data_IF_271950906797
#
_entry.id   IF_271950906797
#
_cell.length_a   1.000
_cell.length_b   1.000
_cell.length_c   1.000
_cell.angle_alpha   90.00
_cell.angle_beta   90.00
_cell.angle_gamma   90.00
#
_symmetry.space_group_name_H-M   'P 1'
#
loop_
_entity.id
_entity.type
_entity.pdbx_description
1 polymer ?
#
# COMPACT_ATOMS: atom_id res chain seq x y z
N UNK A 1 -5.36 19.12 -19.38
CA UNK A 1 -5.20 17.55 -18.74
C UNK A 1 -5.74 16.63 -18.25
N UNK A 2 -6.90 17.17 -17.92
CA UNK A 2 -7.91 15.74 -17.44
C UNK A 2 -8.41 14.65 -18.61
N UNK A 3 -9.17 15.33 -19.96
CA UNK A 3 -9.14 14.45 -20.63
C UNK A 3 -8.22 13.44 -21.29
N UNK A 4 -6.95 14.12 -20.58
CA UNK A 4 -5.96 12.86 -21.03
C UNK A 4 -5.82 11.82 -20.29
N UNK A 5 -5.81 12.52 -18.97
CA UNK A 5 -5.30 11.35 -17.45
C UNK A 5 -6.68 10.71 -17.73
N UNK A 6 -7.71 10.86 -17.81
CA UNK A 6 -9.17 10.02 -18.13
C UNK A 6 -8.90 9.13 -19.38
N UNK A 7 -8.38 9.31 -20.25
CA UNK A 7 -8.07 8.25 -21.31
C UNK A 7 -6.98 7.51 -20.67
N UNK A 8 -5.62 7.90 -20.64
CA UNK A 8 -4.69 7.23 -19.75
C UNK A 8 -5.29 6.13 -18.49
N UNK A 9 -6.33 6.52 -17.98
CA UNK A 9 -6.75 5.70 -16.75
C UNK A 9 -7.69 4.72 -17.17
N UNK A 10 -8.76 4.79 -18.32
CA UNK A 10 -9.73 4.17 -18.91
C UNK A 10 -8.87 2.91 -19.80
N UNK A 11 -7.76 3.20 -20.37
CA UNK A 11 -6.93 2.61 -21.79
C UNK A 11 -5.56 1.59 -20.33
N UNK A 12 -6.04 2.21 -19.30
CA UNK A 12 -4.93 1.21 -18.35
C UNK A 12 -3.25 1.70 -18.39
N UNK A 13 -3.05 2.87 -19.33
CA UNK A 13 -1.95 3.26 -19.08
C UNK A 13 -1.68 3.75 -17.56
N UNK A 14 -2.20 4.49 -17.13
CA UNK A 14 -2.40 4.66 -15.53
C UNK A 14 -3.31 3.76 -15.00
N UNK A 15 -2.98 2.72 -14.53
CA UNK A 15 -3.44 1.52 -13.71
C UNK A 15 -3.64 2.36 -12.20
N UNK A 16 -5.38 2.31 -11.88
CA UNK A 16 -5.84 2.50 -10.26
C UNK A 16 -6.13 0.94 -9.48
N UNK A 17 -5.57 0.90 -8.24
CA UNK A 17 -6.09 0.11 -7.54
C UNK A 17 -6.64 0.39 -5.95
N UNK A 18 -7.56 -0.17 -5.99
CA UNK A 18 -8.96 -1.02 -6.38
C UNK A 18 -9.47 0.10 -7.25
N UNK A 19 -10.60 -0.83 -8.27
CA UNK A 19 -11.21 -0.68 -9.34
C UNK A 19 -12.15 0.61 -8.71
N UNK A 20 -12.43 0.81 -7.19
CA UNK A 20 -13.48 1.70 -7.00
C UNK A 20 -13.26 2.68 -6.49
N UNK A 21 -11.64 2.93 -6.39
CA UNK A 21 -10.74 3.96 -6.32
C UNK A 21 -10.52 4.74 -7.93
N UNK A 22 -10.37 3.89 -8.81
CA UNK A 22 -10.28 4.28 -9.89
C UNK A 22 -11.71 5.16 -10.49
N UNK A 23 -12.74 4.26 -9.96
CA UNK A 23 -14.23 4.70 -10.37
C UNK A 23 -14.67 6.25 -9.65
N UNK A 24 -14.11 6.64 -8.34
CA UNK A 24 -14.16 7.52 -7.73
C UNK A 24 -13.62 8.49 -8.42
N UNK A 25 -11.69 8.35 -8.93
CA UNK A 25 -10.63 8.92 -9.68
C UNK A 25 -11.67 9.73 -11.10
N UNK A 26 -12.39 9.13 -11.87
CA UNK A 26 -13.09 9.31 -13.03
C UNK A 26 -14.19 10.00 -12.83
N UNK A 27 -15.09 9.70 -11.65
CA UNK A 27 -16.20 10.40 -11.51
C UNK A 27 -15.88 12.02 -10.68
N UNK A 28 -14.51 11.61 -10.26
CA UNK A 28 -14.19 13.72 -9.83
C UNK A 28 -13.71 14.33 -10.91
N UNK A 29 -13.05 13.33 -12.17
CA UNK A 29 -13.16 14.04 -13.22
C UNK A 29 -13.97 14.48 -14.42
N UNK A 30 -14.88 13.69 -14.04
CA UNK A 30 -16.41 14.32 -14.77
C UNK A 30 -16.79 15.37 -14.06
N UNK A 31 -16.83 15.47 -12.67
CA UNK A 31 -17.64 15.89 -12.08
C UNK A 31 -17.50 18.25 -12.09
N UNK A 32 -16.36 18.37 -13.10
CA UNK A 32 -15.81 20.02 -13.22
C UNK A 32 -14.89 20.32 -12.01
N UNK A 33 -13.49 19.14 -12.21
CA UNK A 33 -12.78 20.01 -10.92
C UNK A 33 -12.41 21.10 -11.51
N UNK A 34 -12.51 21.88 -10.50
CA UNK A 34 -11.41 23.16 -10.64
C UNK A 34 -10.33 23.25 -10.59
N UNK A 35 -9.67 24.12 -11.17
CA UNK A 35 -7.99 24.16 -11.06
C UNK A 35 -7.41 23.89 -9.88
N UNK A 36 -6.54 23.55 -9.29
CA UNK A 36 -5.79 23.07 -8.77
C UNK A 36 -4.61 24.83 -8.25
N UNK A 37 -5.06 24.87 -7.44
CA UNK A 37 -3.96 26.43 -6.49
C UNK A 37 -2.78 25.77 -5.95
N UNK A 38 -1.83 26.02 -6.93
CA UNK A 38 -0.43 25.73 -6.64
C UNK A 38 0.10 26.84 -5.13
N UNK A 39 -0.89 27.75 -4.76
CA UNK A 39 -0.27 28.86 -3.44
C UNK A 39 -1.25 28.94 -2.65
N UNK A 40 -0.78 29.68 -1.76
CA UNK A 40 -1.70 29.92 -0.49
C UNK A 40 -1.59 31.47 0.44
N UNK A 41 -2.10 32.60 -0.10
CA UNK A 41 -2.19 34.08 0.41
C UNK A 41 -2.47 33.50 1.88
N UNK A 42 -1.51 34.50 2.52
CA UNK A 42 -1.33 34.95 3.68
C UNK A 42 -0.81 34.21 4.84
N UNK A 43 0.11 32.79 4.45
CA UNK A 43 0.62 31.81 5.51
C UNK A 43 1.96 32.75 5.60
N UNK A 44 2.13 32.80 7.17
CA UNK A 44 3.31 33.60 7.80
C UNK A 44 4.50 32.80 7.82
N UNK A 45 4.80 31.18 7.02
CA UNK A 45 5.50 30.38 7.09
C UNK A 45 4.88 29.11 5.98
N UNK A 46 5.87 28.95 5.03
CA UNK A 46 6.25 28.25 3.84
C UNK A 46 7.87 28.53 2.97
N UNK A 47 7.46 28.04 1.69
CA UNK A 47 8.39 28.58 0.75
C UNK A 47 7.60 29.37 -0.07
N UNK A 48 8.42 30.51 0.03
CA UNK A 48 7.87 31.78 -0.63
C UNK A 48 8.00 31.29 -1.98
N UNK A 49 6.45 32.03 -2.79
CA UNK A 49 6.30 31.92 -4.56
C UNK A 49 6.97 32.49 -4.95
N UNK A 50 7.95 32.45 -5.87
CA UNK A 50 8.92 32.52 -6.53
C UNK A 50 8.43 34.61 -6.84
N UNK A 51 7.28 34.58 -8.11
CA UNK A 51 6.63 35.25 -8.58
C UNK A 51 5.30 36.40 -7.65
N UNK A 52 5.25 35.68 -6.67
CA UNK A 52 4.49 36.85 -5.85
C UNK A 52 4.75 36.47 -4.23
N UNK A 53 5.31 37.62 -3.69
CA UNK A 53 6.58 37.08 -2.28
C UNK A 53 4.92 37.16 -1.06
N UNK A 54 3.48 37.50 -1.42
CA UNK A 54 2.63 37.84 -0.76
C UNK A 54 2.39 36.19 -0.26
N UNK A 55 2.52 35.40 -1.26
CA UNK A 55 2.06 33.69 -1.39
C UNK A 55 3.49 32.92 -0.85
N UNK A 56 2.80 31.68 -0.55
CA UNK A 56 3.14 30.58 0.05
C UNK A 56 3.12 29.23 -0.50
N UNK A 57 4.04 28.69 -1.40
CA UNK A 57 3.82 27.39 -2.23
C UNK A 57 2.66 26.35 -1.41
N UNK A 58 1.71 25.95 -2.04
CA UNK A 58 0.83 25.10 -1.21
C UNK A 58 1.57 23.45 -1.12
N UNK A 59 1.21 23.19 -0.09
CA UNK A 59 1.84 21.88 0.26
C UNK A 59 1.71 20.86 -0.66
N UNK A 60 0.50 20.43 -0.87
CA UNK A 60 0.42 19.55 -2.15
C UNK A 60 1.51 20.06 -3.14
N UNK A 61 1.31 21.17 -3.38
CA UNK A 61 2.27 21.36 -4.90
C UNK A 61 3.76 20.93 -4.26
N UNK A 62 4.26 21.18 -3.30
CA UNK A 62 5.53 21.03 -2.52
C UNK A 62 5.68 19.15 -2.65
N UNK A 63 4.89 18.56 -1.86
CA UNK A 63 4.53 17.34 -1.09
C UNK A 63 4.96 16.34 -2.49
N UNK A 64 4.00 16.66 -3.59
CA UNK A 64 3.97 15.63 -5.16
C UNK A 64 5.29 16.02 -5.52
N UNK A 65 5.89 17.14 -5.74
CA UNK A 65 7.26 17.08 -7.15
C UNK A 65 8.08 16.22 -5.62
N UNK A 66 8.41 16.14 -4.69
CA UNK A 66 9.12 15.36 -3.86
C UNK A 66 9.55 13.96 -4.37
N UNK A 67 8.59 13.22 -5.62
CA UNK A 67 8.57 12.27 -5.71
C UNK A 67 9.50 12.18 -7.01
N UNK A 68 9.93 13.38 -7.90
CA UNK A 68 10.93 13.68 -8.76
C UNK A 68 11.95 13.76 -7.88
N UNK A 69 11.78 15.09 -7.27
CA UNK A 69 13.23 15.48 -6.73
C UNK A 69 13.99 14.94 -5.76
N UNK A 70 13.46 13.77 -5.23
CA UNK A 70 14.37 12.92 -4.53
C UNK A 70 14.78 12.10 -4.98
N UNK A 71 14.88 11.78 -6.65
CA UNK A 71 15.31 11.03 -7.58
C UNK A 71 16.49 11.97 -8.51
N UNK A 72 16.53 13.15 -7.79
CA UNK A 72 17.74 14.16 -8.40
C UNK A 72 17.32 14.56 -9.72
N UNK A 73 15.97 15.35 -9.73
CA UNK A 73 15.34 15.61 -11.39
C UNK A 73 16.33 17.12 -11.31
N UNK A 74 16.23 17.67 -13.01
CA UNK A 74 16.23 17.04 -13.75
C UNK A 74 17.30 15.55 -14.30
N UNK A 75 18.02 15.72 -14.23
CA UNK A 75 19.65 15.40 -15.20
C UNK A 75 20.49 14.24 -14.09
N UNK A 76 19.51 14.09 -12.68
CA UNK A 76 20.17 13.03 -11.95
C UNK A 76 20.07 11.65 -12.36
N UNK A 77 21.11 10.66 -12.41
CA UNK A 77 21.04 9.24 -12.35
C UNK A 77 20.55 8.50 -11.68
N UNK A 78 20.26 8.78 -11.02
CA UNK A 78 18.61 8.00 -10.07
C UNK A 78 17.32 8.43 -10.79
N UNK A 79 16.99 9.57 -11.43
CA UNK A 79 16.06 9.94 -12.20
C UNK A 79 15.86 9.39 -13.54
N UNK A 80 16.91 9.16 -14.28
CA UNK A 80 17.05 8.43 -15.62
C UNK A 80 17.28 7.10 -15.11
N UNK A 81 17.34 6.28 -14.12
CA UNK A 81 17.03 5.02 -13.63
C UNK A 81 15.73 4.40 -13.19
N UNK A 82 15.12 5.06 -12.51
CA UNK A 82 13.82 5.25 -11.70
C UNK A 82 13.10 5.77 -12.05
N UNK A 83 12.50 6.63 -13.05
CA UNK A 83 11.50 7.23 -13.52
C UNK A 83 10.92 6.38 -14.71
N UNK A 84 10.08 6.46 -15.27
CA UNK A 84 8.69 6.54 -14.30
C UNK A 84 8.57 5.74 -13.48
N UNK A 85 7.71 6.23 -12.36
CA UNK A 85 7.33 5.54 -10.69
C UNK A 85 6.95 4.29 -11.74
N UNK A 86 7.17 3.14 -10.71
CA UNK A 86 5.92 1.59 -10.96
C UNK A 86 5.05 2.28 -10.08
N UNK A 87 5.18 1.95 -8.79
CA UNK A 87 4.19 2.16 -8.23
C UNK A 87 4.30 3.05 -7.37
N UNK A 88 2.94 3.96 -7.18
CA UNK A 88 2.54 4.93 -6.19
C UNK A 88 1.58 3.52 -5.10
N UNK A 89 2.09 3.79 -3.59
CA UNK A 89 1.27 2.97 -2.75
C UNK A 89 0.95 4.11 -1.74
N UNK A 90 -0.60 4.65 -1.85
CA UNK A 90 -0.99 5.76 -1.01
C UNK A 90 -2.26 5.34 -0.12
N UNK A 91 -2.30 6.72 0.92
CA UNK A 91 -4.06 6.01 1.70
C UNK A 91 -5.09 6.73 0.81
N UNK A 92 -6.74 6.34 1.18
CA UNK A 92 -7.45 7.32 0.22
C UNK A 92 -7.84 8.56 0.45
N UNK A 93 -7.22 8.94 1.75
CA UNK A 93 -7.77 10.74 1.87
C UNK A 93 -6.92 11.43 0.39
N UNK A 94 -6.18 10.72 -0.31
CA UNK A 94 -5.04 11.64 -0.70
C UNK A 94 -4.96 10.86 -2.64
N UNK A 95 -6.32 10.44 -2.77
CA UNK A 95 -6.75 9.83 -4.03
C UNK A 95 -6.86 10.91 -5.18
N UNK A 96 -7.28 11.85 -4.96
CA UNK A 96 -7.32 13.42 -5.63
C UNK A 96 -6.20 13.45 -6.25
N UNK A 97 -5.27 13.92 -5.40
CA UNK A 97 -3.90 14.15 -5.58
C UNK A 97 -2.89 13.31 -5.98
N UNK A 98 -2.93 12.01 -5.97
CA UNK A 98 -2.28 10.97 -6.75
C UNK A 98 -2.55 10.89 -8.10
N UNK A 99 -4.28 10.93 -8.67
CA UNK A 99 -4.93 10.47 -9.76
C UNK A 99 -5.43 11.32 -10.34
N UNK A 100 -5.01 12.74 -9.87
CA UNK A 100 -5.27 13.54 -10.96
C UNK A 100 -4.41 14.87 -10.88
N UNK A 101 -4.25 15.22 -9.90
CA UNK A 101 -3.39 16.46 -9.66
C UNK A 101 -1.78 16.51 -10.28
N UNK A 102 -1.28 14.96 -9.40
CA UNK A 102 -0.26 14.66 -9.57
C UNK A 102 0.09 14.34 -11.06
N UNK A 103 -0.80 13.62 -11.93
CA UNK A 103 -0.52 13.28 -13.11
C UNK A 103 -0.43 14.25 -13.98
N UNK A 104 -1.51 15.35 -13.57
CA UNK A 104 -1.95 17.11 -14.36
C UNK A 104 -0.07 17.68 -14.42
N UNK A 105 0.41 18.12 -13.33
CA UNK A 105 1.81 18.23 -12.54
C UNK A 105 2.91 17.47 -13.95
N UNK A 106 2.82 16.59 -13.50
CA UNK A 106 3.70 15.69 -14.98
C UNK A 106 3.53 15.98 -16.24
N UNK A 107 1.99 16.13 -16.92
CA UNK A 107 1.63 16.20 -18.21
C UNK A 107 2.08 17.63 -18.67
N UNK A 108 1.75 18.43 -17.18
CA UNK A 108 2.60 19.78 -17.49
C UNK A 108 3.70 19.98 -17.48
N UNK A 109 4.73 19.42 -16.91
CA UNK A 109 6.20 19.33 -16.87
C UNK A 109 7.11 18.51 -18.12
N UNK A 110 5.78 18.04 -18.97
CA UNK A 110 6.48 16.94 -20.34
C UNK A 110 7.18 15.76 -19.47
N UNK A 111 6.68 15.11 -18.20
CA UNK A 111 7.01 13.98 -17.57
C UNK A 111 6.15 12.78 -18.17
N UNK A 112 6.67 11.22 -17.96
CA UNK A 112 6.08 10.75 -18.02
C UNK A 112 5.38 10.24 -16.59
N UNK A 113 4.26 9.24 -16.65
CA UNK A 113 3.15 9.10 -15.35
C UNK A 113 3.38 7.84 -14.80
N UNK A 114 3.52 8.41 -13.62
CA UNK A 114 3.59 6.38 -13.14
C UNK A 114 2.62 5.56 -13.57
N UNK A 115 3.37 4.27 -13.56
CA UNK A 115 2.21 3.32 -14.32
C UNK A 115 1.00 2.58 -13.61
N UNK A 116 1.21 2.72 -12.17
CA UNK A 116 -0.02 2.18 -11.00
C UNK A 116 0.50 3.25 -9.69
N UNK A 117 -0.86 2.95 -9.21
CA UNK A 117 -1.35 4.04 -8.46
C UNK A 117 -2.42 2.58 -7.22
N UNK A 118 -1.40 1.79 -6.36
CA UNK A 118 -2.30 1.52 -5.12
C UNK A 118 -3.10 2.37 -4.14
N UNK A 119 -3.93 1.82 -3.69
CA UNK A 119 -4.95 3.07 -2.72
C UNK A 119 -5.26 2.20 -1.61
N UNK A 120 -4.74 2.32 -0.53
CA UNK A 120 -4.77 1.41 0.92
C UNK A 120 -6.30 1.77 1.21
N UNK A 121 -7.12 0.98 2.04
CA UNK A 121 -7.75 1.73 3.22
C UNK A 121 -7.38 2.13 4.30
N UNK A 122 -8.10 2.46 5.44
CA UNK A 122 -7.45 3.54 6.67
C UNK A 122 -8.05 2.40 8.21
N UNK A 123 -7.05 2.35 8.68
CA UNK A 123 -7.49 2.25 10.02
C UNK A 123 -8.26 2.70 11.21
N UNK A 124 -9.98 2.58 11.60
CA UNK A 124 -9.96 2.80 12.96
C UNK A 124 -9.62 2.30 14.06
N UNK A 125 -9.71 2.61 15.22
CA UNK A 125 -9.22 1.80 16.19
C UNK A 125 -10.54 1.97 17.18
N UNK A 126 -11.40 0.71 17.32
CA UNK A 126 -12.62 0.73 17.98
C UNK A 126 -13.44 1.75 17.74
N UNK A 127 -14.27 1.81 16.15
CA UNK A 127 -14.96 2.94 15.87
C UNK A 127 -14.33 4.43 15.02
N UNK A 128 -13.09 4.44 16.00
CA UNK A 128 -12.78 5.88 16.15
C UNK A 128 -11.49 6.58 15.21
N UNK A 129 -11.42 7.34 14.60
CA UNK A 129 -9.77 7.33 13.48
C UNK A 129 -8.96 7.62 15.12
N UNK A 130 -7.31 7.01 14.48
CA UNK A 130 -6.50 7.46 14.97
C UNK A 130 -6.36 8.65 15.93
N UNK A 131 -5.89 8.73 16.87
CA UNK A 131 -5.41 10.18 17.35
C UNK A 131 -4.71 10.31 18.60
N UNK A 132 -3.33 10.34 18.12
CA UNK A 132 -2.47 11.18 19.69
C UNK A 132 -3.23 11.47 20.91
N UNK A 133 -4.24 12.68 20.45
CA UNK A 133 -5.34 12.77 21.84
C UNK A 133 -6.56 11.76 22.47
N UNK A 134 -6.58 10.95 21.42
CA UNK A 134 -7.12 10.16 21.83
C UNK A 134 -6.83 8.82 22.14
N UNK A 135 -5.76 9.23 22.36
CA UNK A 135 -4.86 8.16 22.81
C UNK A 135 -5.20 6.76 22.28
N UNK A 136 -5.70 6.19 21.08
CA UNK A 136 -5.91 5.12 20.13
C UNK A 136 -5.20 4.56 19.45
N UNK A 137 -3.95 5.44 19.29
CA UNK A 137 -3.16 5.01 18.36
C UNK A 137 -2.60 3.59 18.73
N UNK A 138 -2.29 2.83 17.31
CA UNK A 138 -1.67 1.44 17.55
C UNK A 138 -0.35 1.63 17.13
N UNK A 139 1.04 1.52 17.94
CA UNK A 139 2.21 1.76 17.47
C UNK A 139 2.54 0.35 17.10
N UNK A 140 3.13 0.63 15.57
CA UNK A 140 3.80 -0.44 15.06
C UNK A 140 4.74 -0.92 15.80
N UNK A 141 6.08 0.21 16.26
CA UNK A 141 7.43 -0.72 17.03
C UNK A 141 7.09 -1.42 18.62
N UNK A 142 5.92 -1.05 19.14
CA UNK A 142 5.43 -1.61 20.54
C UNK A 142 4.98 -2.71 19.84
N UNK A 143 3.82 -3.10 18.87
CA UNK A 143 3.76 -4.35 18.31
C UNK A 143 4.76 -5.14 17.84
N UNK A 144 5.58 -4.83 17.19
CA UNK A 144 6.77 -5.29 16.72
C UNK A 144 7.64 -5.83 17.93
N UNK A 145 7.81 -5.20 18.75
CA UNK A 145 8.62 -5.36 20.65
C UNK A 145 7.89 -6.93 20.85
N UNK A 146 6.69 -6.80 20.64
CA UNK A 146 5.67 -7.70 21.70
C UNK A 146 5.52 -9.33 21.11
N UNK A 147 5.34 -9.28 19.60
CA UNK A 147 5.17 -10.02 19.18
C UNK A 147 6.19 -10.34 17.75
N UNK A 148 7.47 -9.50 17.43
CA UNK A 148 8.21 -10.01 16.68
C UNK A 148 8.17 -9.08 15.16
N UNK A 149 8.67 -8.81 14.31
CA UNK A 149 8.18 -7.77 13.19
C UNK A 149 7.47 -8.58 12.53
N UNK A 150 7.89 -9.39 12.21
CA UNK A 150 6.58 -10.13 11.02
C UNK A 150 5.72 -10.67 11.51
N UNK A 151 5.46 -11.21 12.96
CA UNK A 151 4.07 -11.31 13.12
C UNK A 151 3.79 -9.52 13.64
N UNK A 152 3.93 -8.98 13.78
CA UNK A 152 3.37 -7.58 13.80
C UNK A 152 3.38 -7.57 12.49
N UNK A 153 3.77 -7.55 11.06
CA UNK A 153 3.45 -7.44 9.87
C UNK A 153 2.01 -8.08 9.84
N UNK A 154 2.20 -9.75 10.09
CA UNK A 154 1.07 -9.95 9.67
C UNK A 154 -0.33 -9.78 10.50
N UNK A 155 -0.29 -9.29 11.50
CA UNK A 155 -1.26 -8.79 12.51
C UNK A 155 -2.16 -7.99 11.59
N UNK A 156 -1.36 -6.66 11.51
CA UNK A 156 -1.63 -5.68 10.65
C UNK A 156 -2.57 -5.61 9.30
N UNK A 157 -1.37 -7.01 8.33
CA UNK A 157 -2.04 -7.09 7.00
C UNK A 157 -3.38 -7.77 7.14
N UNK A 158 -3.58 -8.83 7.92
CA UNK A 158 -4.35 -9.76 7.57
C UNK A 158 -5.92 -9.45 8.54
N UNK A 159 -6.24 -8.02 9.06
CA UNK A 159 -7.34 -7.52 9.85
C UNK A 159 -8.41 -7.49 8.57
N UNK A 160 -7.92 -7.05 7.51
CA UNK A 160 -9.00 -6.76 6.38
C UNK A 160 -8.51 -6.40 4.73
N UNK A 161 -8.69 -7.08 4.16
CA UNK A 161 -8.24 -6.38 2.72
C UNK A 161 -7.74 -5.19 2.40
N UNK A 162 -6.84 -5.04 2.11
CA UNK A 162 -5.52 -3.68 2.29
C UNK A 162 -6.03 -2.87 1.31
N UNK A 163 -7.39 -3.37 0.17
CA UNK A 163 -8.03 -2.06 -0.41
C UNK A 163 -9.22 -1.34 0.54
N UNK A 164 -9.74 -1.95 1.32
CA UNK A 164 -10.30 -1.54 2.54
C UNK A 164 -10.80 -1.34 3.74
N UNK A 165 -11.33 0.18 4.05
CA UNK A 165 -11.32 0.81 5.47
C UNK A 165 -12.04 -0.68 5.87
N UNK A 166 -11.10 -0.40 7.52
CA UNK A 166 -11.44 -1.44 8.56
C UNK A 166 -10.97 -1.13 9.85
N UNK A 167 -11.78 -1.64 10.97
CA UNK A 167 -11.50 -1.58 12.07
C UNK A 167 -10.87 -2.33 12.97
N UNK A 168 -10.21 -1.96 14.01
CA UNK A 168 -8.99 -2.72 14.38
C UNK A 168 -9.12 -2.32 15.99
N UNK A 169 -8.95 -4.12 16.87
CA UNK A 169 -9.01 -4.10 18.10
C UNK A 169 -8.20 -4.61 18.80
N UNK A 170 -7.23 -3.87 19.33
CA UNK A 170 -5.61 -4.10 19.67
C UNK A 170 -6.05 -5.05 20.58
N UNK A 171 -6.51 -5.29 21.29
CA UNK A 171 -7.10 -6.40 22.02
C UNK A 171 -7.33 -8.00 21.67
N UNK A 172 -7.46 -7.97 20.63
CA UNK A 172 -7.76 -9.11 19.30
C UNK A 172 -6.49 -9.87 19.00
N UNK A 173 -5.30 -8.58 18.74
CA UNK A 173 -4.37 -9.38 18.08
C UNK A 173 -3.50 -10.72 18.76
N UNK A 174 -3.60 -10.88 20.20
CA UNK A 174 -3.19 -11.74 20.79
C UNK A 174 -4.03 -13.22 20.23
N UNK A 175 -4.84 -12.81 20.01
CA UNK A 175 -5.86 -13.99 20.08
C UNK A 175 -5.64 -14.53 18.31
N UNK A 176 -5.79 -13.62 17.36
CA UNK A 176 -5.08 -13.50 16.11
C UNK A 176 -3.84 -14.11 15.80
N UNK A 177 -2.90 -13.98 17.00
CA UNK A 177 -1.65 -14.16 17.06
C UNK A 177 -1.57 -16.16 17.26
N UNK A 178 -2.17 -16.26 18.13
CA UNK A 178 -2.79 -17.40 18.86
C UNK A 178 -3.38 -18.23 18.12
N UNK A 179 -4.87 -18.00 17.58
CA UNK A 179 -5.02 -18.89 16.57
C UNK A 179 -4.45 -19.14 15.03
N UNK A 180 -4.19 -18.07 14.30
CA UNK A 180 -3.54 -18.15 13.06
C UNK A 180 -2.55 -18.67 12.80
N UNK A 181 -1.36 -18.48 13.78
CA UNK A 181 -0.08 -18.73 13.88
C UNK A 181 0.39 -20.04 14.64
N UNK A 182 0.22 -19.84 16.11
CA UNK A 182 0.46 -20.92 16.81
C UNK A 182 -0.55 -21.95 16.87
N UNK A 183 -1.65 -21.82 17.05
CA UNK A 183 -2.78 -23.26 16.67
C UNK A 183 -2.98 -23.84 15.35
N UNK A 184 -2.56 -22.44 14.25
CA UNK A 184 -2.91 -23.08 12.94
C UNK A 184 -1.50 -23.90 12.01
N UNK A 185 -0.42 -22.98 11.63
CA UNK A 185 0.51 -23.60 11.01
C UNK A 185 1.81 -24.10 11.96
N UNK A 186 1.37 -22.71 13.16
CA UNK A 186 2.51 -23.71 13.80
C UNK A 186 2.58 -25.41 14.46
N UNK A 187 0.78 -25.30 15.09
CA UNK A 187 0.34 -26.79 15.55
C UNK A 187 0.85 -27.80 14.25
N UNK A 188 0.34 -27.63 13.11
CA UNK A 188 0.70 -28.73 11.86
C UNK A 188 1.99 -29.04 11.91
N UNK A 189 3.15 -28.02 11.87
CA UNK A 189 4.41 -28.49 11.86
C UNK A 189 4.73 -28.98 13.45
N UNK A 190 4.59 -28.55 14.47
CA UNK A 190 4.87 -29.27 16.01
C UNK A 190 4.59 -30.88 15.60
N UNK A 191 2.78 -30.96 15.31
CA UNK A 191 2.59 -32.28 15.19
C UNK A 191 3.07 -32.99 14.41
N UNK A 192 3.71 -32.82 12.68
CA UNK A 192 4.27 -33.27 12.33
C UNK A 192 5.42 -33.93 11.97
N UNK A 193 6.19 -32.88 13.39
CA UNK A 193 7.59 -33.05 13.62
C UNK A 193 7.45 -34.20 15.45
N UNK A 194 6.55 -33.98 15.82
CA UNK A 194 6.23 -35.22 16.52
C UNK A 194 6.16 -36.59 16.17
N UNK A 195 5.09 -36.43 14.96
CA UNK A 195 4.66 -37.95 14.40
C UNK A 195 5.79 -38.69 13.63
N UNK A 196 7.05 -37.66 13.27
CA UNK A 196 8.34 -37.95 12.05
C UNK A 196 9.28 -38.27 13.31
N UNK A 197 9.34 -38.29 14.70
CA UNK A 197 10.45 -38.21 15.77
C UNK A 197 9.77 -39.55 16.17
N UNK A 198 8.66 -40.12 16.31
CA UNK A 198 7.77 -40.93 17.31
C UNK A 198 7.64 -41.99 16.30
N UNK A 199 7.53 -41.95 14.96
CA UNK A 199 7.52 -43.06 14.43
C UNK A 199 8.26 -43.28 13.31
N UNK A 200 9.38 -42.49 13.53
CA UNK A 200 10.40 -42.58 12.04
C UNK A 200 11.49 -42.35 13.09
N UNK A 201 11.91 -42.19 14.20
CA UNK A 201 13.05 -41.63 14.93
C UNK A 201 13.67 -39.97 14.52
N UNK A 202 12.66 -39.61 14.50
CA UNK A 202 13.70 -38.48 12.80
C UNK A 202 13.99 -38.11 12.12
N UNK A 203 14.12 -39.27 11.21
CA UNK A 203 14.44 -39.63 10.07
C UNK A 203 13.29 -39.10 8.91
N UNK A 204 13.28 -38.48 8.22
CA UNK A 204 12.76 -38.40 6.78
C UNK A 204 13.75 -39.64 5.56
N UNK A 205 12.78 -40.00 5.48
CA UNK A 205 13.38 -40.88 3.93
C UNK A 205 12.66 -40.43 2.73
N UNK A 206 14.09 -40.09 2.10
CA UNK A 206 13.62 -39.48 0.41
C UNK A 206 13.16 -40.47 -0.25
N UNK A 207 13.21 -41.76 -0.09
CA UNK A 207 12.90 -42.72 -0.64
C UNK A 207 11.23 -42.90 -1.23
N UNK A 208 10.69 -42.65 -0.61
CA UNK A 208 9.80 -42.13 -0.51
C UNK A 208 8.78 -40.57 -1.17
N UNK A 209 9.30 -40.82 -2.74
CA UNK A 209 8.15 -39.47 -2.76
C UNK A 209 7.01 -38.83 -2.53
N UNK A 210 7.18 -37.32 -2.94
CA UNK A 210 5.77 -36.81 -2.26
C UNK A 210 4.28 -37.30 -3.45
N UNK A 211 3.80 -37.60 -3.02
CA UNK A 211 2.50 -38.54 -3.79
C UNK A 211 2.47 -36.74 -4.91
N UNK A 212 2.20 -37.03 -6.37
CA UNK A 212 1.60 -36.72 -7.18
C UNK A 212 0.72 -35.36 -7.14
N UNK A 213 -0.27 -36.08 -6.10
CA UNK A 213 -1.33 -35.18 -5.79
C UNK A 213 -0.77 -33.89 -5.03
N UNK A 214 -0.22 -34.27 -3.86
CA UNK A 214 0.50 -33.97 -3.26
C UNK A 214 0.93 -32.21 -3.28
N UNK A 215 1.89 -32.64 -4.26
CA UNK A 215 2.96 -31.53 -5.19
C UNK A 215 2.47 -30.91 -5.95
N UNK A 216 1.45 -31.00 -6.82
CA UNK A 216 0.41 -30.61 -7.67
C UNK A 216 -0.32 -29.42 -6.84
N UNK A 217 -0.67 -29.60 -5.52
CA UNK A 217 -1.74 -28.97 -4.32
C UNK A 217 -1.08 -27.71 -3.81
N UNK A 218 0.83 -28.45 -3.96
CA UNK A 218 1.71 -27.13 -3.29
C UNK A 218 2.01 -26.37 -4.19
N UNK A 219 2.24 -26.71 -5.58
CA UNK A 219 2.42 -26.00 -6.57
C UNK A 219 1.64 -25.08 -7.00
N UNK A 220 -0.04 -25.53 -6.94
CA UNK A 220 -1.02 -24.49 -7.83
C UNK A 220 -1.00 -23.62 -5.93
N UNK A 221 -1.00 -23.82 -5.14
CA UNK A 221 -0.78 -23.19 -3.30
C UNK A 221 0.04 -22.23 -3.81
N UNK A 222 1.44 -22.54 -3.73
CA UNK A 222 2.33 -21.11 -4.52
C UNK A 222 2.05 -20.07 -5.43
N UNK A 223 1.54 -20.78 -6.58
CA UNK A 223 1.29 -20.06 -7.66
C UNK A 223 -0.11 -18.90 -7.18
N UNK A 224 -1.11 -19.56 -6.70
CA UNK A 224 -2.11 -18.67 -5.96
C UNK A 224 -1.76 -17.57 -4.99
N UNK A 225 -0.65 -17.90 -3.74
CA UNK A 225 -0.19 -17.03 -2.95
C UNK A 225 0.62 -16.12 -3.64
N UNK A 226 1.25 -16.52 -4.52
CA UNK A 226 2.00 -14.90 -5.42
C UNK A 226 1.16 -14.72 -6.27
N UNK A 227 0.03 -14.66 -7.00
CA UNK A 227 -0.95 -14.14 -7.73
C UNK A 227 -1.77 -13.42 -6.91
N UNK A 228 -1.97 -13.65 -5.79
CA UNK A 228 -3.29 -13.10 -4.63
C UNK A 228 -1.94 -11.76 -4.05
N UNK A 229 -0.71 -11.77 -3.97
CA UNK A 229 -0.11 -10.90 -3.10
C UNK A 229 0.44 -9.96 -4.24
N UNK A 230 0.87 -10.79 -5.43
CA UNK A 230 1.02 -9.46 -6.65
C UNK A 230 -0.57 -8.38 -6.94
N UNK A 231 -1.48 -8.82 -6.49
CA UNK A 231 -2.91 -8.17 -6.79
C UNK A 231 -3.84 -7.89 -5.60
N UNK A 232 -2.89 -7.72 -4.78
CA UNK A 232 -2.86 -7.43 -3.34
C UNK A 232 -4.08 -7.59 -2.57
N UNK A 233 -4.39 -8.83 -2.91
CA UNK A 233 -5.18 -9.80 -1.63
C UNK A 233 -4.83 -10.36 -1.16
N UNK A 234 -4.66 -9.62 0.12
CA UNK A 234 -3.76 -9.94 1.12
C UNK A 234 -4.85 -10.79 2.49
#
# INVERSE_FOLDING_TARGET
>A
YLPEIKNKIENGELKIIPESRKNEALAIIESDVSDFSITREGLKWGIPFPYDKNQAIYVWADALINYATVLDYPDGENFKKFWPVDLHIIGAEINKFHSIFWPAMLLSAGLALPKEIFIHGLFTVNGQKMSKTVGNIIDPVELAEKFGADAARYLLLSQFPASEHGDVKAEEFANKYNSDLANGVGNLLERSFTMIIDYRGGILDEKNGVEEKIKLLAEKTEKNYENNFDNYKL
#
